data_IF_105814858443
#
_entry.id   IF_105814858443
#
_cell.length_a   1.000
_cell.length_b   1.000
_cell.length_c   1.000
_cell.angle_alpha   90.00
_cell.angle_beta   90.00
_cell.angle_gamma   90.00
#
_symmetry.space_group_name_H-M   'P 1'
#
loop_
_entity.id
_entity.type
_entity.pdbx_description
1 polymer ?
#
# COMPACT_ATOMS: atom_id res chain seq x y z
N UNK A 1 37.71 -41.70 -14.81
CA UNK A 1 38.15 -40.01 -14.68
C UNK A 1 36.68 -40.26 -13.10
N UNK A 2 37.39 -39.52 -12.17
CA UNK A 2 36.50 -39.59 -10.76
C UNK A 2 35.79 -38.08 -10.76
N UNK A 3 34.89 -37.48 -10.47
CA UNK A 3 34.25 -36.69 -9.79
C UNK A 3 33.62 -36.47 -8.69
N UNK A 4 34.58 -35.96 -7.55
CA UNK A 4 34.36 -35.82 -6.52
C UNK A 4 33.18 -35.47 -5.79
N UNK A 5 32.30 -36.19 -5.20
CA UNK A 5 31.00 -35.73 -4.27
C UNK A 5 31.62 -35.22 -3.16
N UNK A 6 31.23 -33.82 -2.87
CA UNK A 6 31.17 -33.36 -1.28
C UNK A 6 29.52 -32.73 -1.11
N UNK A 7 29.37 -33.31 -0.03
CA UNK A 7 28.26 -33.15 0.78
C UNK A 7 28.93 -32.31 1.80
N UNK A 8 27.89 -30.86 2.00
CA UNK A 8 28.17 -30.16 3.18
C UNK A 8 26.85 -30.25 4.02
N UNK A 9 26.82 -30.72 5.41
CA UNK A 9 26.27 -31.51 6.23
C UNK A 9 25.39 -30.44 7.27
N UNK A 10 23.90 -30.49 7.18
CA UNK A 10 23.50 -29.78 8.16
C UNK A 10 24.58 -29.93 9.60
N UNK A 11 24.71 -28.53 10.58
CA UNK A 11 24.89 -28.55 11.81
C UNK A 11 23.97 -27.47 12.88
N UNK A 12 23.29 -28.94 13.92
CA UNK A 12 22.23 -28.52 14.82
C UNK A 12 23.52 -28.70 16.28
N UNK A 13 23.11 -27.87 16.89
CA UNK A 13 23.25 -27.63 18.40
C UNK A 13 22.77 -26.99 19.27
N UNK A 14 22.39 -27.17 20.79
CA UNK A 14 21.49 -27.71 21.04
C UNK A 14 21.13 -26.50 22.07
N UNK A 15 19.64 -26.65 22.80
CA UNK A 15 18.95 -26.34 23.65
C UNK A 15 19.41 -26.35 24.86
N UNK A 16 19.87 -25.38 25.90
CA UNK A 16 19.90 -25.92 27.89
C UNK A 16 18.29 -24.91 28.03
N UNK A 17 17.96 -26.01 28.61
CA UNK A 17 16.90 -25.90 29.38
C UNK A 17 16.77 -25.68 31.09
N UNK A 18 16.40 -24.89 31.19
CA UNK A 18 16.01 -24.51 33.56
C UNK A 18 14.90 -23.85 33.50
N UNK A 19 13.91 -25.31 34.18
CA UNK A 19 12.61 -24.93 34.17
C UNK A 19 12.46 -24.70 36.35
N UNK A 20 11.61 -24.58 37.00
CA UNK A 20 10.93 -23.00 37.78
C UNK A 20 10.99 -22.94 38.55
N UNK A 21 10.23 -21.95 39.86
CA UNK A 21 9.28 -21.91 40.62
C UNK A 21 10.00 -20.36 41.49
N UNK A 22 9.07 -19.84 42.58
CA UNK A 22 7.36 -20.42 42.50
C UNK A 22 6.57 -19.18 42.29
N UNK A 23 5.49 -19.63 42.41
CA UNK A 23 4.09 -18.25 42.49
C UNK A 23 4.04 -18.01 44.25
N UNK A 24 3.95 -16.51 44.27
CA UNK A 24 2.66 -16.14 45.18
C UNK A 24 2.34 -14.63 44.80
N UNK A 25 1.03 -14.35 45.17
CA UNK A 25 -0.07 -13.31 45.30
C UNK A 25 0.46 -11.86 45.50
N UNK A 26 -0.86 -11.70 44.58
CA UNK A 26 -0.82 -10.43 44.43
C UNK A 26 -0.72 -9.05 45.89
N UNK A 27 -0.69 -8.15 45.47
CA UNK A 27 -1.76 -7.36 46.52
C UNK A 27 -2.41 -5.94 45.89
N UNK A 28 -3.47 -5.57 45.76
CA UNK A 28 -3.82 -4.75 45.77
C UNK A 28 -3.61 -3.22 45.08
N UNK A 29 -4.48 -2.93 44.21
CA UNK A 29 -4.83 -1.54 43.75
C UNK A 29 -4.37 -0.31 44.29
N UNK A 30 -3.67 0.85 44.22
CA UNK A 30 -3.57 2.14 44.25
C UNK A 30 -4.04 2.66 43.20
N UNK A 31 -4.75 3.74 43.05
CA UNK A 31 -5.16 4.61 41.78
C UNK A 31 -3.96 5.40 41.21
N UNK A 32 -3.19 4.60 39.71
CA UNK A 32 -2.38 5.45 39.58
C UNK A 32 -2.85 6.47 38.45
N UNK A 33 -2.53 7.89 38.69
CA UNK A 33 -3.50 8.91 37.92
C UNK A 33 -2.93 8.80 36.31
N UNK A 34 -3.99 8.63 35.94
CA UNK A 34 -4.47 9.11 34.56
C UNK A 34 -3.17 10.25 33.93
N UNK A 35 -1.96 10.00 33.46
CA UNK A 35 -1.41 11.16 32.78
C UNK A 35 -2.74 11.18 31.15
N UNK A 36 -3.09 12.23 31.33
CA UNK A 36 -4.28 12.73 30.03
C UNK A 36 -3.40 12.72 29.14
N UNK A 37 -3.40 11.69 28.37
CA UNK A 37 -3.14 11.68 27.01
C UNK A 37 -3.69 12.56 26.25
N UNK A 38 -3.55 13.86 26.22
CA UNK A 38 -3.96 15.04 25.07
C UNK A 38 -3.40 14.61 23.84
N UNK A 39 -3.99 14.42 22.80
CA UNK A 39 -3.98 13.89 22.06
C UNK A 39 -3.30 15.67 21.39
N UNK A 40 -2.57 15.70 20.69
CA UNK A 40 -1.84 16.86 20.15
C UNK A 40 -2.40 16.73 18.90
N UNK A 41 -3.97 17.39 18.61
CA UNK A 41 -4.19 17.26 17.33
C UNK A 41 -3.12 17.49 16.23
N UNK A 42 -3.25 16.62 15.27
CA UNK A 42 -1.66 16.35 14.45
C UNK A 42 -3.20 17.41 13.52
N UNK A 43 -2.11 18.38 13.11
CA UNK A 43 -2.38 18.89 11.37
C UNK A 43 -3.41 17.89 10.49
N UNK A 44 -4.62 18.72 9.99
CA UNK A 44 -5.43 17.78 9.17
C UNK A 44 -4.55 16.93 7.83
N UNK A 45 -4.51 15.77 7.97
CA UNK A 45 -3.58 14.77 7.12
C UNK A 45 -4.05 15.57 5.87
N UNK A 46 -3.08 15.83 4.49
CA UNK A 46 -3.27 16.36 3.43
C UNK A 46 -4.36 15.13 2.87
N UNK A 47 -5.29 15.61 2.66
CA UNK A 47 -6.53 14.26 1.38
C UNK A 47 -6.24 14.73 0.15
N UNK A 48 -5.62 13.75 -0.90
CA UNK A 48 -5.64 13.88 -2.16
C UNK A 48 -7.20 13.75 -2.25
N UNK A 49 -8.10 13.41 -2.31
CA UNK A 49 -9.81 13.31 -2.43
C UNK A 49 -10.20 14.33 -2.27
N UNK A 50 -9.93 15.56 -1.64
CA UNK A 50 -10.61 16.89 -1.42
C UNK A 50 -10.75 17.85 -2.88
N UNK A 51 -11.83 17.88 -2.78
CA UNK A 51 -12.36 18.81 -4.11
C UNK A 51 -13.00 17.88 -5.39
N UNK A 52 -12.54 16.33 -5.20
CA UNK A 52 -12.70 15.68 -6.69
C UNK A 52 -14.33 15.29 -6.32
N UNK A 53 -14.71 15.19 -7.65
CA UNK A 53 -15.97 14.72 -8.21
C UNK A 53 -15.22 12.82 -8.26
N UNK A 54 -16.47 12.33 -8.45
CA UNK A 54 -16.27 11.02 -8.21
C UNK A 54 -16.37 10.16 -9.86
N UNK A 55 -16.43 10.80 -10.54
CA UNK A 55 -16.00 10.85 -12.11
C UNK A 55 -14.07 10.99 -12.23
N UNK A 56 -13.60 12.04 -11.76
CA UNK A 56 -12.44 12.55 -11.38
C UNK A 56 -11.49 11.54 -11.08
N UNK A 57 -11.93 10.95 -9.67
CA UNK A 57 -11.73 10.31 -8.94
C UNK A 57 -11.65 8.59 -9.56
N UNK A 58 -12.44 8.04 -10.10
CA UNK A 58 -12.70 6.88 -11.14
C UNK A 58 -12.01 7.17 -12.26
N UNK A 59 -11.25 8.02 -13.27
CA UNK A 59 -10.27 8.29 -14.19
C UNK A 59 -8.92 7.82 -13.44
N UNK A 60 -8.81 8.44 -12.37
CA UNK A 60 -7.55 8.71 -11.72
C UNK A 60 -7.29 7.12 -11.01
N UNK A 61 -5.92 6.75 -11.88
CA UNK A 61 -5.74 5.23 -11.06
C UNK A 61 -5.53 5.57 -9.31
N UNK A 62 -4.47 6.56 -8.91
CA UNK A 62 -4.39 6.96 -8.09
C UNK A 62 -5.14 7.63 -6.88
N UNK A 63 -6.23 8.36 -7.29
CA UNK A 63 -7.46 8.99 -6.01
C UNK A 63 -8.23 7.41 -6.54
N UNK A 64 -8.52 7.07 -7.35
CA UNK A 64 -9.74 5.13 -6.89
C UNK A 64 -8.58 4.81 -6.10
N UNK A 65 -7.16 4.42 -5.54
CA UNK A 65 -6.77 3.69 -4.93
C UNK A 65 -6.40 4.27 -3.43
N UNK A 66 -6.53 5.91 -3.61
CA UNK A 66 -6.81 6.28 -2.29
C UNK A 66 -8.52 6.24 -1.86
N UNK A 67 -9.00 6.13 -2.79
CA UNK A 67 -10.45 6.33 -1.88
C UNK A 67 -11.09 4.53 -1.36
N UNK A 68 -10.61 3.45 -2.30
CA UNK A 68 -11.38 2.06 -1.98
C UNK A 68 -9.92 1.22 -2.20
N UNK A 69 -10.15 0.21 -1.88
CA UNK A 69 -9.30 -1.30 -1.50
C UNK A 69 -9.25 -1.60 -2.91
N UNK A 70 -8.00 -2.18 -3.13
CA UNK A 70 -7.38 -2.83 -4.80
C UNK A 70 -8.76 -3.92 -4.92
N UNK A 71 -8.86 -4.82 -4.10
CA UNK A 71 -9.72 -6.43 -4.43
C UNK A 71 -11.13 -5.56 -4.35
N UNK A 72 -11.75 -4.55 -3.76
CA UNK A 72 -13.03 -3.80 -3.76
C UNK A 72 -13.18 -3.20 -5.64
N UNK A 73 -12.17 -2.39 -5.71
CA UNK A 73 -12.03 -1.74 -7.32
C UNK A 73 -11.93 -2.79 -8.30
N UNK A 74 -11.22 -4.30 -8.19
CA UNK A 74 -11.49 -5.00 -9.22
C UNK A 74 -12.48 -5.94 -9.45
N UNK A 75 -13.55 -5.97 -8.01
CA UNK A 75 -14.84 -6.85 -8.16
C UNK A 75 -15.77 -5.88 -8.34
N UNK A 76 -15.72 -4.41 -8.06
CA UNK A 76 -16.81 -3.74 -8.07
C UNK A 76 -16.76 -2.43 -9.15
N UNK A 77 -15.83 -1.93 -9.39
CA UNK A 77 -15.51 -1.14 -10.33
C UNK A 77 -16.72 -0.37 -11.12
N UNK A 78 -17.11 -1.14 -11.90
CA UNK A 78 -18.52 -1.02 -12.49
C UNK A 78 -19.59 -0.04 -11.59
N UNK A 79 -19.60 -1.12 -10.61
CA UNK A 79 -20.87 -0.39 -9.38
C UNK A 79 -20.18 0.26 -8.77
N UNK A 80 -18.79 1.18 -8.54
CA UNK A 80 -18.14 2.38 -8.09
C UNK A 80 -18.39 3.35 -8.95
N UNK A 81 -17.65 2.85 -10.26
CA UNK A 81 -17.50 4.01 -11.26
C UNK A 81 -18.47 4.15 -12.14
N UNK A 82 -19.77 3.20 -12.53
CA UNK A 82 -19.93 3.52 -13.52
C UNK A 82 -21.24 4.38 -13.68
N UNK A 83 -21.89 4.57 -12.40
CA UNK A 83 -23.16 5.14 -12.07
C UNK A 83 -23.08 6.74 -13.03
N UNK A 84 -24.17 7.28 -12.90
CA UNK A 84 -24.38 8.90 -13.90
C UNK A 84 -23.39 9.62 -12.65
N UNK A 85 -22.84 9.63 -11.77
CA UNK A 85 -21.73 10.69 -11.41
C UNK A 85 -20.44 10.41 -11.26
N UNK A 86 -20.53 8.81 -12.18
CA UNK A 86 -19.19 8.59 -12.51
C UNK A 86 -18.72 8.87 -13.93
N UNK A 87 -18.50 7.82 -14.44
CA UNK A 87 -17.79 7.73 -15.72
C UNK A 87 -18.90 7.11 -16.66
N UNK A 88 -20.08 6.94 -16.58
CA UNK A 88 -21.04 6.36 -17.21
C UNK A 88 -21.17 6.62 -18.57
N UNK A 89 -20.98 5.17 -19.41
CA UNK A 89 -20.45 4.98 -20.99
C UNK A 89 -18.93 5.39 -21.49
N UNK A 90 -18.42 5.34 -20.84
CA UNK A 90 -17.02 5.37 -20.59
C UNK A 90 -16.58 4.09 -20.65
N UNK A 91 -15.17 3.87 -21.92
CA UNK A 91 -14.62 2.46 -21.89
C UNK A 91 -14.61 1.74 -20.91
N UNK A 92 -14.37 2.38 -20.24
CA UNK A 92 -13.42 1.90 -18.61
C UNK A 92 -14.47 0.79 -17.90
N UNK A 93 -15.88 0.92 -17.87
CA UNK A 93 -17.08 0.42 -17.35
C UNK A 93 -16.99 -0.81 -18.22
N UNK A 94 -16.99 -0.46 -19.93
CA UNK A 94 -16.64 -2.40 -20.04
C UNK A 94 -15.62 -3.05 -19.71
N UNK A 95 -14.37 -2.62 -19.38
CA UNK A 95 -13.47 -3.55 -19.34
C UNK A 95 -12.90 -3.45 -17.81
N UNK A 96 -12.21 -4.59 -17.52
CA UNK A 96 -11.84 -5.39 -16.05
C UNK A 96 -10.66 -4.55 -15.75
N UNK A 97 -10.77 -3.68 -14.20
CA UNK A 97 -9.75 -2.77 -13.61
C UNK A 97 -8.84 -3.44 -12.93
N UNK A 98 -7.55 -3.57 -12.88
CA UNK A 98 -7.46 -1.91 -13.38
C UNK A 98 -6.56 -2.35 -14.80
N UNK A 99 -6.40 -3.88 -14.98
CA UNK A 99 -5.60 -4.81 -16.24
C UNK A 99 -6.82 -5.66 -16.50
N UNK A 100 -7.43 -5.28 -17.99
CA UNK A 100 -8.01 -6.66 -18.46
C UNK A 100 -7.35 -7.83 -18.79
N UNK A 101 -5.47 -8.05 -18.44
CA UNK A 101 -5.11 -9.37 -18.97
C UNK A 101 -3.98 -8.94 -17.84
N UNK A 102 -2.78 -10.03 -17.59
CA UNK A 102 -1.89 -10.13 -16.75
C UNK A 102 -1.11 -8.96 -17.15
N UNK A 103 -0.72 -8.08 -16.10
CA UNK A 103 0.23 -6.79 -15.93
C UNK A 103 2.10 -7.42 -16.55
N UNK A 104 2.44 -6.50 -16.96
CA UNK A 104 4.09 -6.51 -17.05
C UNK A 104 4.55 -6.07 -15.37
N UNK A 105 5.68 -6.44 -14.88
CA UNK A 105 6.12 -6.41 -13.27
C UNK A 105 5.99 -4.82 -12.87
N UNK A 106 6.17 -3.71 -14.01
CA UNK A 106 6.54 -2.99 -13.30
C UNK A 106 5.05 -2.30 -13.50
N UNK A 107 4.07 -2.47 -14.19
CA UNK A 107 2.69 -2.30 -14.03
C UNK A 107 2.19 -2.03 -11.95
N UNK A 108 2.52 -2.63 -11.19
CA UNK A 108 2.56 -3.12 -9.89
C UNK A 108 3.01 -1.52 -9.07
N UNK A 109 4.27 -1.23 -9.57
CA UNK A 109 5.13 -0.26 -9.32
C UNK A 109 4.79 1.07 -10.11
N UNK A 110 4.40 1.27 -10.80
CA UNK A 110 3.18 2.38 -11.70
C UNK A 110 1.97 3.01 -10.31
N UNK A 111 1.26 1.56 -10.34
CA UNK A 111 0.11 1.77 -9.91
C UNK A 111 0.36 2.26 -8.42
N UNK A 112 1.00 1.59 -7.74
CA UNK A 112 1.54 1.88 -6.34
C UNK A 112 2.01 3.36 -6.28
N UNK A 113 3.34 3.52 -7.05
CA UNK A 113 3.78 4.79 -7.33
C UNK A 113 2.51 6.08 -7.72
N UNK A 114 1.28 5.70 -8.70
CA UNK A 114 0.37 6.59 -8.55
C UNK A 114 -0.12 7.09 -7.56
N UNK A 115 -0.48 5.99 -6.42
CA UNK A 115 -0.88 6.80 -5.00
C UNK A 115 0.27 7.61 -4.15
N UNK A 116 1.27 7.54 -4.31
CA UNK A 116 2.44 8.21 -3.57
C UNK A 116 2.18 10.12 -4.47
N UNK A 117 2.31 9.69 -5.87
CA UNK A 117 2.79 10.85 -6.52
C UNK A 117 1.46 11.67 -6.20
N UNK A 118 0.26 11.08 -6.04
CA UNK A 118 -1.34 12.00 -5.45
C UNK A 118 -0.91 12.35 -3.69
N UNK A 119 -0.12 11.98 -2.84
CA UNK A 119 0.16 12.33 -1.70
C UNK A 119 1.78 13.78 -2.21
N UNK A 120 1.90 13.99 -3.34
CA UNK A 120 3.05 14.53 -3.42
C UNK A 120 4.46 13.73 -3.40
N UNK A 121 4.34 12.51 -3.67
CA UNK A 121 6.14 11.78 -3.38
C UNK A 121 7.36 12.55 -3.67
N UNK A 122 8.02 13.10 -3.11
CA UNK A 122 9.49 13.61 -4.10
C UNK A 122 10.52 12.31 -4.10
N UNK A 123 9.86 12.08 -5.50
CA UNK A 123 10.81 10.99 -6.05
C UNK A 123 11.83 11.06 -6.64
N UNK A 124 13.14 10.04 -6.42
CA UNK A 124 14.18 10.43 -6.95
C UNK A 124 14.56 9.29 -7.89
N UNK A 125 14.26 8.73 -8.80
CA UNK A 125 14.62 7.55 -9.59
C UNK A 125 14.03 8.41 -10.68
N UNK A 126 15.00 8.63 -11.70
CA UNK A 126 14.88 9.26 -12.76
C UNK A 126 13.30 9.02 -13.69
N UNK A 127 12.81 7.67 -13.86
CA UNK A 127 12.26 7.01 -14.27
C UNK A 127 10.77 7.22 -13.64
N UNK A 128 10.75 7.93 -11.96
CA UNK A 128 9.84 8.26 -12.06
C UNK A 128 9.02 9.70 -11.64
N UNK A 129 10.47 10.12 -12.08
CA UNK A 129 10.42 11.81 -12.29
C UNK A 129 10.00 12.14 -13.37
N UNK A 130 10.20 11.34 -14.57
CA UNK A 130 9.74 11.18 -15.71
C UNK A 130 8.40 11.15 -16.01
N UNK A 131 7.86 9.78 -15.47
CA UNK A 131 6.48 9.20 -15.34
C UNK A 131 5.52 10.23 -14.94
N UNK A 132 5.53 10.96 -13.91
CA UNK A 132 4.97 11.67 -12.44
C UNK A 132 5.09 13.21 -12.69
N UNK A 133 6.40 13.56 -12.87
CA UNK A 133 6.92 15.29 -13.22
C UNK A 133 6.17 15.91 -14.25
N UNK A 134 5.84 15.08 -15.19
CA UNK A 134 5.06 15.84 -16.30
C UNK A 134 3.47 15.69 -16.21
N UNK A 135 3.19 15.78 -15.12
CA UNK A 135 1.52 15.42 -14.95
C UNK A 135 1.13 16.49 -14.70
N UNK A 136 -0.17 17.40 -15.07
CA UNK A 136 -0.58 18.69 -14.48
C UNK A 136 -0.78 18.55 -12.85
N UNK A 137 -1.00 17.43 -12.72
CA UNK A 137 -1.65 17.48 -11.41
C UNK A 137 -0.77 16.83 -10.40
N UNK A 138 0.31 16.91 -10.82
CA UNK A 138 1.22 15.67 -9.99
C UNK A 138 2.22 17.52 -9.28
N UNK A 139 2.11 17.52 -7.91
CA UNK A 139 2.85 18.59 -7.27
C UNK A 139 3.79 17.74 -6.07
N UNK A 140 4.99 18.08 -6.81
CA UNK A 140 5.73 17.40 -5.60
C UNK A 140 6.09 17.80 -3.86
N UNK A 141 6.11 17.38 -2.96
CA UNK A 141 5.99 17.68 -1.44
C UNK A 141 7.22 17.73 -1.07
N UNK A 142 8.51 18.34 -1.06
CA UNK A 142 9.55 18.18 -0.18
C UNK A 142 9.31 18.03 1.73
N UNK A 143 8.00 18.11 1.71
CA UNK A 143 7.43 17.88 3.35
C UNK A 143 6.63 16.57 3.11
N UNK A 144 6.48 16.09 2.15
CA UNK A 144 5.98 14.51 2.14
C UNK A 144 5.93 13.69 3.75
N UNK A 145 4.84 13.20 4.29
CA UNK A 145 5.21 11.99 5.41
C UNK A 145 3.61 11.42 5.22
N UNK A 146 4.72 9.90 5.27
CA UNK A 146 3.75 8.65 4.95
C UNK A 146 3.11 8.56 6.04
N UNK A 147 2.65 9.42 7.29
CA UNK A 147 1.42 9.34 7.79
C UNK A 147 0.26 9.95 7.21
N UNK A 148 0.01 10.57 6.35
CA UNK A 148 -0.90 11.57 5.19
C UNK A 148 -1.50 10.18 4.63
N UNK A 149 -0.87 8.99 4.24
CA UNK A 149 -1.66 7.92 3.73
C UNK A 149 -2.77 7.22 4.34
N UNK A 150 -3.96 7.54 3.37
CA UNK A 150 -5.21 7.01 4.38
C UNK A 150 -4.94 5.08 4.41
N UNK A 151 -6.18 4.90 5.34
CA UNK A 151 -5.81 3.39 5.49
C UNK A 151 -6.30 2.56 4.20
N UNK A 152 -6.85 3.11 3.31
CA UNK A 152 -6.82 2.04 2.05
C UNK A 152 -5.40 2.39 0.93
N UNK A 153 -5.29 3.63 1.03
CA UNK A 153 -3.87 3.58 0.27
C UNK A 153 -2.55 3.16 0.81
N UNK A 154 -2.42 2.73 2.44
CA UNK A 154 -1.92 1.89 3.00
C UNK A 154 -1.84 0.30 2.72
N UNK A 155 -3.27 0.10 2.87
CA UNK A 155 -3.25 -1.63 2.59
C UNK A 155 -3.18 -1.16 0.43
N UNK A 156 -3.97 -0.72 -0.04
CA UNK A 156 -2.87 -1.06 -1.28
C UNK A 156 -1.71 -0.96 -1.77
N UNK A 157 -0.99 -0.25 -0.99
CA UNK A 157 0.91 -0.23 -1.54
C UNK A 157 1.03 -1.40 -1.34
N UNK A 158 0.87 -1.84 0.49
CA UNK A 158 1.13 -3.53 0.01
C UNK A 158 0.27 -4.65 -0.60
N UNK A 159 -0.63 -4.69 -0.87
CA UNK A 159 -1.24 -5.57 -1.98
C UNK A 159 -0.77 -5.51 -3.30
N UNK A 160 -0.51 -4.37 -3.72
CA UNK A 160 0.55 -4.33 -4.88
C UNK A 160 1.67 -4.88 -4.87
N UNK A 161 2.62 -4.76 -3.55
CA UNK A 161 3.65 -5.40 -3.40
C UNK A 161 3.91 -7.07 -3.65
N UNK A 162 2.58 -7.17 -2.95
CA UNK A 162 2.48 -8.79 -2.54
C UNK A 162 1.66 -9.54 -3.94
N UNK A 163 1.06 -8.55 -4.65
CA UNK A 163 0.51 -9.02 -6.55
C UNK A 163 2.23 -9.40 -7.02
N UNK A 164 3.11 -8.05 -7.22
CA UNK A 164 3.88 -8.18 -8.24
C UNK A 164 5.07 -9.52 -7.37
N UNK A 165 5.11 -9.69 -6.15
CA UNK A 165 5.67 -10.69 -5.75
C UNK A 165 5.35 -12.62 -5.91
N UNK A 166 3.93 -12.11 -5.77
CA UNK A 166 3.51 -13.83 -6.42
C UNK A 166 3.81 -13.74 -7.79
N UNK A 167 3.80 -12.80 -8.58
CA UNK A 167 4.05 -13.08 -9.92
C UNK A 167 5.27 -13.95 -10.13
N UNK A 168 5.14 -15.23 -11.24
CA UNK A 168 6.35 -15.91 -11.10
C UNK A 168 7.18 -15.02 -12.27
N UNK A 169 6.22 -14.41 -13.28
CA UNK A 169 7.06 -13.86 -14.31
C UNK A 169 8.24 -12.62 -13.99
N UNK A 170 7.78 -12.13 -12.41
CA UNK A 170 8.60 -11.09 -12.08
C UNK A 170 10.00 -11.53 -10.98
N UNK A 171 10.21 -12.70 -11.32
CA UNK A 171 11.01 -13.70 -10.28
C UNK A 171 12.19 -13.59 -10.92
N UNK A 172 12.50 -12.32 -11.74
CA UNK A 172 14.33 -12.73 -12.31
C UNK A 172 14.94 -11.48 -12.31
#
# INVERSE_FOLDING_TARGET
MLVLVVALACGSAPSSITTPAPANAEPAAAPASTPSAEAHAAAPAFDPLAGHSLAEICRDRGLSLIKWDYDQLQRDFAKLCCGPDGIAGDIACDLDWPFSDVPPCHAYDELRNHIFARYGYPFRSAEWQETFGTQPWYQRRDDFDPSWLSEAAKRNVERLKQLKASQTACAG
#
